data_IF_780321409903
#
_entry.id   IF_780321409903
#
_cell.length_a   1.000
_cell.length_b   1.000
_cell.length_c   1.000
_cell.angle_alpha   90.00
_cell.angle_beta   90.00
_cell.angle_gamma   90.00
#
_symmetry.space_group_name_H-M   'P 1'
#
loop_
_entity.id
_entity.type
_entity.pdbx_description
1 polymer ?
#
# COMPACT_ATOMS: atom_id res chain seq x y z
N UNK A 1 -0.03 22.71 -14.86
CA UNK A 1 1.25 22.01 -14.64
C UNK A 1 0.73 21.17 -13.55
N UNK A 2 1.18 19.59 -14.28
CA UNK A 2 0.64 18.62 -13.31
C UNK A 2 2.11 18.54 -12.24
N UNK A 3 1.61 18.66 -10.96
CA UNK A 3 2.08 18.53 -9.52
C UNK A 3 2.56 16.65 -10.21
N UNK A 4 3.83 16.63 -10.60
CA UNK A 4 4.18 14.97 -10.64
C UNK A 4 4.65 14.69 -9.31
N UNK A 5 2.74 13.49 -8.92
CA UNK A 5 3.13 13.13 -7.62
C UNK A 5 4.17 12.36 -7.62
N UNK A 6 5.23 12.66 -7.19
CA UNK A 6 6.36 11.61 -7.03
C UNK A 6 5.78 10.70 -5.65
N UNK A 7 6.42 9.27 -5.53
CA UNK A 7 5.85 8.43 -4.23
C UNK A 7 4.80 7.17 -4.52
N UNK A 8 4.16 7.27 -3.48
CA UNK A 8 3.43 5.55 -3.04
C UNK A 8 2.07 6.14 -3.61
N UNK A 9 1.23 5.35 -4.63
CA UNK A 9 0.45 5.88 -4.46
C UNK A 9 -1.11 4.48 -4.49
N UNK A 10 -1.74 4.53 -3.36
CA UNK A 10 -2.17 2.82 -3.28
C UNK A 10 -3.93 3.30 -4.22
N UNK A 11 -4.08 1.91 -5.08
CA UNK A 11 -5.10 1.90 -5.69
C UNK A 11 -5.79 0.33 -5.32
N UNK A 12 -6.64 0.33 -4.94
CA UNK A 12 -7.74 -0.89 -4.47
C UNK A 12 -8.31 -1.31 -5.43
N UNK A 13 -8.47 -2.31 -5.89
CA UNK A 13 -8.68 -2.80 -6.91
C UNK A 13 -9.80 -4.41 -6.77
N UNK A 14 -11.08 -4.75 -7.42
CA UNK A 14 -11.53 -5.86 -6.86
C UNK A 14 -12.25 -5.96 -5.28
N UNK A 15 -12.66 -4.87 -5.03
CA UNK A 15 -13.01 -4.46 -3.70
C UNK A 15 -12.38 -4.68 -2.52
N UNK A 16 -10.97 -4.39 -3.07
CA UNK A 16 -9.54 -4.58 -2.34
C UNK A 16 -8.94 -6.07 -2.42
N UNK A 17 -9.58 -6.74 -2.73
CA UNK A 17 -8.58 -8.29 -3.01
C UNK A 17 -7.17 -8.27 -3.59
N UNK A 18 -7.70 -7.08 -4.89
CA UNK A 18 -6.23 -6.77 -5.30
C UNK A 18 -5.47 -5.33 -4.30
N UNK A 19 -4.75 -5.06 -4.06
CA UNK A 19 -3.82 -3.54 -3.61
C UNK A 19 -2.99 -3.05 -4.84
N UNK A 20 -2.74 -2.17 -5.27
CA UNK A 20 -1.40 -1.59 -6.68
C UNK A 20 -1.08 -0.88 -5.83
N UNK A 21 0.37 -0.89 -5.44
CA UNK A 21 1.35 0.42 -4.66
C UNK A 21 2.08 0.86 -5.91
N UNK A 22 1.43 1.79 -6.46
CA UNK A 22 2.41 2.93 -7.66
C UNK A 22 3.46 3.70 -6.84
N UNK A 23 4.66 3.08 -7.06
CA UNK A 23 5.84 4.12 -6.41
C UNK A 23 6.59 4.93 -7.84
N UNK A 24 6.32 6.10 -7.83
CA UNK A 24 7.00 7.27 -8.71
C UNK A 24 7.59 7.71 -8.57
N UNK A 25 8.83 7.32 -9.23
CA UNK A 25 10.46 8.20 -8.78
C UNK A 25 11.42 7.14 -9.69
N UNK A 26 12.54 7.74 -9.29
CA UNK A 26 13.58 7.15 -9.83
C UNK A 26 14.07 5.46 -8.28
N UNK A 27 13.73 3.96 -8.99
CA UNK A 27 13.82 2.45 -8.32
C UNK A 27 14.80 2.82 -6.92
N UNK A 28 16.36 3.65 -8.12
CA UNK A 28 17.50 3.44 -7.13
C UNK A 28 17.40 4.58 -5.98
N UNK A 29 16.77 5.53 -5.71
CA UNK A 29 16.32 6.18 -5.00
C UNK A 29 14.89 6.39 -3.84
N UNK A 30 14.36 5.47 -4.39
CA UNK A 30 12.92 4.96 -3.77
C UNK A 30 13.06 3.99 -3.40
N UNK A 31 13.93 2.71 -3.47
CA UNK A 31 14.01 1.53 -2.33
C UNK A 31 14.51 2.15 -1.17
N UNK A 32 15.45 3.32 -0.83
CA UNK A 32 16.46 3.44 0.23
C UNK A 32 15.25 4.17 0.89
N UNK A 33 14.22 4.88 0.96
CA UNK A 33 13.12 5.54 1.52
C UNK A 33 11.31 4.56 2.10
N UNK A 34 11.77 3.30 0.98
CA UNK A 34 10.92 1.93 1.74
C UNK A 34 10.68 1.37 3.40
N UNK A 35 9.67 1.92 3.94
CA UNK A 35 9.76 1.46 5.11
C UNK A 35 10.49 0.10 5.54
N UNK A 36 10.86 -0.28 6.70
CA UNK A 36 11.53 -1.73 7.29
C UNK A 36 10.53 -2.59 7.21
N UNK A 37 9.18 -2.44 7.16
CA UNK A 37 7.72 -3.22 7.01
C UNK A 37 7.69 -3.73 5.58
N UNK A 38 8.94 -3.52 5.00
CA UNK A 38 8.49 -4.18 3.70
C UNK A 38 9.55 -4.79 3.30
N UNK A 39 10.49 -4.96 4.49
CA UNK A 39 11.30 -6.48 4.10
C UNK A 39 10.96 -7.30 4.80
N UNK A 40 11.59 -8.47 3.69
CA UNK A 40 11.06 -9.75 3.35
C UNK A 40 9.10 -10.02 3.02
N UNK A 41 8.77 -9.23 2.62
CA UNK A 41 7.35 -9.42 2.33
C UNK A 41 7.67 -9.66 0.80
N UNK A 42 8.20 -9.62 -0.17
CA UNK A 42 8.00 -10.06 -1.68
C UNK A 42 8.29 -11.36 -1.75
N UNK A 43 6.98 -12.20 -2.33
CA UNK A 43 6.93 -12.93 -2.83
C UNK A 43 7.52 -13.63 -4.48
N UNK A 44 7.64 -12.42 -5.27
CA UNK A 44 8.16 -13.27 -6.64
C UNK A 44 8.36 -11.58 -6.78
N UNK A 45 9.19 -11.19 -7.26
CA UNK A 45 9.71 -9.79 -8.70
C UNK A 45 9.68 -10.18 -9.53
N UNK A 46 9.38 -9.11 -9.94
CA UNK A 46 9.36 -8.83 -11.95
C UNK A 46 10.47 -7.76 -12.27
N UNK A 47 11.74 -8.32 -12.32
CA UNK A 47 12.80 -7.34 -12.70
C UNK A 47 12.71 -6.72 -14.28
N UNK A 48 11.72 -6.11 -14.90
CA UNK A 48 11.87 -5.61 -16.09
C UNK A 48 12.22 -3.94 -16.08
N UNK A 49 12.69 -3.79 -17.15
CA UNK A 49 12.84 -2.61 -17.77
C UNK A 49 11.82 -2.35 -19.00
N UNK A 50 11.63 -0.45 -19.29
CA UNK A 50 10.74 0.01 -20.31
C UNK A 50 12.30 -0.22 -21.48
N UNK A 51 10.88 -0.25 -22.74
CA UNK A 51 12.23 -0.38 -24.28
C UNK A 51 12.92 0.99 -23.79
N UNK A 52 14.45 1.01 -23.65
CA UNK A 52 15.04 1.91 -24.14
C UNK A 52 15.66 2.38 -22.78
N UNK A 53 15.29 1.77 -21.53
CA UNK A 53 16.00 2.47 -20.31
C UNK A 53 17.23 1.77 -20.17
N UNK A 54 18.18 2.90 -19.43
CA UNK A 54 19.66 2.71 -19.71
C UNK A 54 20.47 1.95 -19.00
N UNK A 55 20.85 0.71 -18.75
CA UNK A 55 22.43 -0.20 -18.33
C UNK A 55 22.65 0.89 -16.94
N UNK A 56 22.03 1.73 -16.51
CA UNK A 56 22.04 2.63 -15.25
C UNK A 56 21.24 2.66 -14.29
N UNK A 57 20.06 1.75 -14.63
CA UNK A 57 19.10 1.34 -13.91
C UNK A 57 19.31 -0.08 -12.86
N UNK A 58 20.33 -0.90 -13.64
CA UNK A 58 20.62 -1.92 -12.91
C UNK A 58 22.00 -2.07 -12.34
N UNK A 59 22.29 -1.84 -11.09
CA UNK A 59 22.80 -1.18 -10.04
C UNK A 59 23.00 -2.29 -8.82
N UNK A 60 24.35 -2.27 -8.21
CA UNK A 60 23.92 -3.46 -6.87
C UNK A 60 23.11 -3.22 -6.21
N UNK A 61 23.17 -1.81 -5.64
CA UNK A 61 22.30 -1.40 -5.00
C UNK A 61 20.76 -2.03 -4.72
N UNK A 62 20.64 -1.67 -6.63
CA UNK A 62 19.04 -1.96 -6.45
C UNK A 62 19.06 -3.76 -5.94
N UNK A 63 20.13 -4.56 -6.48
CA UNK A 63 19.80 -5.91 -6.59
C UNK A 63 20.21 -6.44 -4.89
N UNK A 64 20.56 -5.78 -4.15
CA UNK A 64 20.70 -5.60 -2.76
C UNK A 64 18.86 -5.31 -2.17
N UNK A 65 19.03 -4.37 -2.73
CA UNK A 65 16.81 -3.84 -1.98
C UNK A 65 16.29 -4.65 -2.29
N UNK A 66 16.12 -5.83 -3.72
CA UNK A 66 15.12 -6.62 -4.03
C UNK A 66 16.05 -7.89 -3.22
N UNK A 67 16.75 -8.08 -2.51
CA UNK A 67 16.74 -9.86 -1.79
C UNK A 67 16.86 -8.71 -0.38
N UNK A 68 16.53 -7.63 0.13
CA UNK A 68 16.46 -7.20 1.28
C UNK A 68 14.80 -7.26 1.68
N UNK A 69 13.96 -6.63 0.24
CA UNK A 69 12.44 -6.97 0.43
C UNK A 69 11.72 -8.51 -0.34
N UNK A 70 13.10 -9.03 -0.57
CA UNK A 70 12.58 -10.56 -0.99
C UNK A 70 11.96 -11.81 0.60
N UNK A 71 11.05 -11.82 0.74
CA UNK A 71 10.56 -13.22 1.53
C UNK A 71 11.68 -14.47 1.29
N UNK A 72 12.10 -15.02 2.52
CA UNK A 72 12.81 -16.34 2.52
C UNK A 72 11.46 -17.43 1.41
N UNK A 73 12.53 -17.92 0.56
CA UNK A 73 11.81 -19.11 -0.57
C UNK A 73 11.14 -18.17 -1.70
N UNK A 74 11.58 -16.46 -1.81
CA UNK A 74 10.76 -15.87 -2.77
C UNK A 74 11.71 -15.65 -4.19
N UNK A 75 11.00 -15.54 -5.00
CA UNK A 75 11.23 -15.83 -6.60
C UNK A 75 11.62 -14.53 -7.31
N UNK A 76 12.40 -14.59 -8.73
CA UNK A 76 12.85 -13.25 -9.12
C UNK A 76 13.05 -14.27 -10.64
N UNK A 77 11.92 -13.36 -11.77
CA UNK A 77 12.06 -13.11 -13.54
C UNK A 77 12.93 -12.43 -13.61
N UNK A 78 13.86 -12.19 -14.89
CA UNK A 78 13.58 -11.15 -15.60
C UNK A 78 14.42 -11.86 -17.06
N UNK A 79 13.59 -10.83 -17.59
CA UNK A 79 14.45 -11.11 -19.87
C UNK A 79 15.51 -11.13 -19.88
N UNK A 80 16.10 -10.79 -19.40
CA UNK A 80 17.91 -10.40 -19.48
C UNK A 80 18.81 -11.67 -19.13
N UNK A 81 19.85 -12.25 -19.75
CA UNK A 81 20.39 -13.01 -19.44
C UNK A 81 22.05 -12.12 -19.35
N UNK A 82 22.29 -11.02 -19.24
CA UNK A 82 23.29 -10.41 -19.22
C UNK A 82 24.30 -10.82 -18.07
N UNK A 83 25.79 -11.29 -17.77
CA UNK A 83 26.87 -11.54 -16.67
C UNK A 83 26.44 -10.64 -15.97
N UNK A 84 26.70 -9.24 -15.49
CA UNK A 84 26.89 -8.59 -14.76
C UNK A 84 25.48 -8.71 -14.05
N UNK A 85 24.15 -8.90 -14.27
CA UNK A 85 23.34 -9.05 -13.96
C UNK A 85 23.00 -10.26 -12.75
N UNK A 86 23.34 -11.35 -13.51
CA UNK A 86 23.26 -12.42 -13.34
C UNK A 86 24.38 -12.89 -11.76
N UNK A 87 25.29 -12.18 -12.03
CA UNK A 87 26.76 -11.85 -10.85
C UNK A 87 26.46 -10.43 -9.77
N UNK A 88 25.48 -9.40 -10.00
CA UNK A 88 25.39 -8.62 -9.09
C UNK A 88 24.10 -9.44 -8.16
N UNK A 89 22.86 -9.69 -9.15
CA UNK A 89 22.36 -11.09 -7.95
C UNK A 89 22.19 -11.83 -6.75
N UNK A 90 23.50 -12.61 -7.75
CA UNK A 90 24.05 -13.41 -6.92
C UNK A 90 24.83 -13.27 -5.53
N UNK A 91 25.67 -12.20 -5.84
CA UNK A 91 26.20 -11.28 -4.73
C UNK A 91 24.87 -10.61 -3.81
N UNK A 92 24.19 -10.19 -4.45
CA UNK A 92 22.56 -10.19 -3.41
C UNK A 92 22.26 -11.47 -2.72
N UNK A 93 22.61 -12.18 -2.63
CA UNK A 93 22.28 -13.42 -2.47
C UNK A 93 21.01 -14.67 -2.77
N UNK A 94 20.94 -13.90 -3.96
CA UNK A 94 20.09 -15.49 -5.01
C UNK A 94 20.62 -16.24 -5.68
N UNK A 95 20.22 -17.21 -5.38
CA UNK A 95 20.37 -18.24 -6.25
C UNK A 95 19.80 -18.90 -7.63
N UNK A 96 20.77 -18.11 -8.16
CA UNK A 96 20.39 -17.99 -10.10
C UNK A 96 20.37 -18.94 -10.71
N UNK A 97 19.64 -19.27 -12.00
CA UNK A 97 19.78 -19.92 -12.41
C UNK A 97 19.28 -19.73 -14.17
N UNK A 98 19.92 -19.76 -14.90
CA UNK A 98 19.55 -20.03 -16.59
C UNK A 98 17.95 -20.62 -16.95
N UNK A 99 17.01 -20.19 -17.43
CA UNK A 99 16.09 -20.55 -18.12
C UNK A 99 15.77 -20.34 -19.86
N UNK A 100 15.46 -21.41 -20.59
CA UNK A 100 15.30 -21.47 -21.93
C UNK A 100 13.97 -20.10 -21.66
N UNK A 101 13.85 -19.55 -22.82
CA UNK A 101 12.42 -18.56 -22.90
C UNK A 101 11.26 -19.39 -23.46
N UNK A 102 10.47 -19.89 -23.07
CA UNK A 102 9.02 -20.17 -23.78
C UNK A 102 8.88 -19.48 -25.63
N UNK A 103 9.14 -19.98 -26.52
CA UNK A 103 8.72 -19.17 -27.42
C UNK A 103 10.30 -18.92 -28.56
N UNK A 104 11.19 -18.21 -27.90
CA UNK A 104 12.39 -17.61 -28.59
C UNK A 104 13.93 -18.59 -28.08
N UNK A 105 14.75 -18.46 -29.29
CA UNK A 105 16.29 -18.66 -28.79
C UNK A 105 16.98 -17.99 -27.78
N UNK A 106 16.39 -17.21 -26.85
CA UNK A 106 17.12 -16.27 -26.09
C UNK A 106 16.48 -17.29 -24.32
N UNK A 107 18.08 -17.02 -23.49
CA UNK A 107 18.08 -17.14 -22.71
C UNK A 107 16.99 -15.94 -21.62
N UNK A 108 17.02 -16.69 -20.41
CA UNK A 108 16.39 -15.68 -18.81
C UNK A 108 16.89 -16.19 -18.09
N UNK A 109 16.92 -15.08 -16.84
CA UNK A 109 17.62 -15.18 -15.42
C UNK A 109 16.33 -15.50 -14.36
N UNK A 110 15.99 -16.74 -13.76
CA UNK A 110 15.18 -17.04 -12.64
C UNK A 110 16.09 -17.15 -11.30
N UNK A 111 16.13 -16.41 -10.48
CA UNK A 111 16.18 -16.50 -8.86
C UNK A 111 14.81 -16.87 -7.84
N UNK A 112 15.79 -17.52 -6.63
CA UNK A 112 15.48 -18.00 -5.67
C UNK A 112 16.20 -18.18 -4.28
N UNK A 113 15.36 -16.65 -3.16
CA UNK A 113 16.45 -16.34 -1.42
C UNK A 113 16.00 -17.23 -1.26
N UNK A 114 16.93 -18.45 -1.37
CA UNK A 114 17.41 -19.77 -0.76
C UNK A 114 17.21 -19.61 1.03
N UNK A 115 17.54 -18.37 1.04
CA UNK A 115 18.36 -18.05 2.39
C UNK A 115 17.20 -17.30 3.61
N UNK A 116 17.66 -16.85 4.24
CA UNK A 116 17.02 -15.54 5.31
C UNK A 116 18.14 -14.77 5.52
N UNK A 117 17.80 -13.96 5.18
CA UNK A 117 19.09 -12.53 5.52
C UNK A 117 18.10 -12.28 6.54
N UNK A 118 19.34 -11.39 7.67
CA UNK A 118 18.96 -10.84 8.91
C UNK A 118 18.97 -9.38 8.19
N UNK A 119 18.13 -8.28 8.41
CA UNK A 119 18.50 -6.84 8.34
C UNK A 119 17.99 -5.81 9.56
N UNK A 120 19.12 -5.18 9.98
CA UNK A 120 18.65 -4.66 11.31
C UNK A 120 17.65 -3.75 11.22
N UNK A 121 17.13 -3.57 12.17
CA UNK A 121 16.49 -1.92 12.07
C UNK A 121 16.94 -0.66 12.02
N UNK A 122 16.38 -0.06 11.04
CA UNK A 122 17.27 1.09 10.57
C UNK A 122 16.66 2.23 11.41
N UNK A 123 15.72 2.71 11.77
CA UNK A 123 15.07 3.02 13.17
C UNK A 123 14.38 2.86 13.76
N UNK A 124 15.01 1.83 14.78
CA UNK A 124 14.00 0.81 15.24
C UNK A 124 13.52 1.49 16.54
N UNK A 125 13.50 2.74 16.89
CA UNK A 125 12.32 3.68 17.11
C UNK A 125 10.90 4.22 17.12
N UNK A 126 10.92 4.05 15.26
CA UNK A 126 9.89 4.07 14.83
C UNK A 126 8.92 2.59 14.14
N UNK A 127 9.95 1.46 14.51
CA UNK A 127 9.14 0.08 14.42
C UNK A 127 7.86 0.18 14.18
N UNK A 128 7.14 -0.45 13.34
CA UNK A 128 5.49 -0.74 13.06
C UNK A 128 5.53 -2.75 13.42
N UNK A 129 4.71 -3.29 14.25
CA UNK A 129 4.62 -4.32 14.77
C UNK A 129 3.65 -4.61 14.34
N UNK A 130 3.20 -5.80 13.70
CA UNK A 130 2.13 -6.51 13.08
C UNK A 130 1.51 -7.40 14.55
N UNK A 131 0.51 -7.71 14.30
CA UNK A 131 -0.20 -8.65 15.45
C UNK A 131 -0.57 -10.18 14.57
N UNK A 132 -0.45 -11.08 15.05
CA UNK A 132 -1.40 -12.24 14.66
C UNK A 132 -2.58 -12.52 14.81
N UNK A 133 -3.39 -11.89 16.00
CA UNK A 133 -4.75 -11.68 16.05
C UNK A 133 -5.30 -11.65 14.62
N UNK A 134 -6.47 -12.13 14.66
CA UNK A 134 -8.09 -11.79 13.26
C UNK A 134 -9.09 -11.16 14.14
N UNK A 135 -8.62 -10.55 15.34
CA UNK A 135 -10.36 -10.05 16.17
C UNK A 135 -9.33 -8.55 16.76
N UNK A 136 -10.56 -7.68 16.76
CA UNK A 136 -10.51 -6.47 16.83
C UNK A 136 -11.34 -5.49 17.68
N UNK A 137 -11.10 -5.24 18.88
CA UNK A 137 -12.04 -4.15 19.30
C UNK A 137 -11.67 -2.35 18.96
N UNK A 138 -12.59 -2.26 18.38
CA UNK A 138 -12.05 -0.37 18.25
C UNK A 138 -13.27 0.21 19.00
N UNK A 139 -12.05 1.17 19.67
CA UNK A 139 -13.01 2.46 20.57
C UNK A 139 -13.24 3.65 19.84
N UNK A 140 -14.65 4.52 19.64
CA UNK A 140 -14.99 5.14 19.00
C UNK A 140 -16.31 4.92 17.97
N UNK A 141 -16.78 5.90 17.36
CA UNK A 141 -18.12 6.22 16.28
C UNK A 141 -17.70 7.30 15.26
N UNK A 142 -16.74 7.54 15.13
CA UNK A 142 -15.94 8.83 14.09
C UNK A 142 -15.81 8.12 12.91
N UNK A 143 -15.61 8.92 11.81
CA UNK A 143 -14.53 8.18 10.58
C UNK A 143 -13.62 7.57 10.58
N UNK A 144 -12.52 7.80 10.93
CA UNK A 144 -12.07 6.82 11.26
C UNK A 144 -12.16 5.53 12.08
N UNK A 145 -12.66 5.30 12.79
CA UNK A 145 -13.13 3.56 13.21
C UNK A 145 -14.15 2.85 12.16
N UNK A 146 -14.66 3.99 11.70
CA UNK A 146 -15.49 3.39 10.24
C UNK A 146 -14.99 3.15 9.27
N UNK A 147 -13.70 3.46 8.68
CA UNK A 147 -12.95 3.43 7.86
C UNK A 147 -12.10 2.19 7.92
N UNK A 148 -11.54 2.30 9.41
CA UNK A 148 -10.87 1.06 10.00
C UNK A 148 -11.33 -0.50 9.99
N UNK A 149 -12.87 -0.17 10.70
CA UNK A 149 -13.30 -1.30 10.48
C UNK A 149 -13.40 -1.98 9.00
N UNK A 150 -13.62 -1.21 8.06
CA UNK A 150 -13.94 -1.56 6.85
C UNK A 150 -12.39 -2.31 6.52
N UNK A 151 -11.02 -1.31 6.56
CA UNK A 151 -10.15 -2.00 5.96
C UNK A 151 -9.54 -3.17 7.04
N UNK A 152 -10.25 -3.71 8.27
CA UNK A 152 -9.75 -4.78 8.34
C UNK A 152 -10.46 -5.86 8.13
N UNK A 153 -12.27 -5.68 7.93
CA UNK A 153 -13.08 -6.54 7.59
C UNK A 153 -12.81 -7.42 5.45
N UNK A 154 -11.91 -6.16 5.25
CA UNK A 154 -11.58 -6.60 4.06
C UNK A 154 -10.59 -7.66 3.92
N UNK A 155 -9.74 -7.44 5.11
CA UNK A 155 -8.64 -8.19 5.16
C UNK A 155 -9.54 -10.06 6.09
N UNK A 156 -10.73 -10.13 6.33
CA UNK A 156 -10.76 -10.88 6.67
C UNK A 156 -11.16 -11.22 8.94
N UNK A 157 -10.98 -9.79 9.24
CA UNK A 157 -10.99 -9.46 10.54
C UNK A 157 -12.58 -9.75 11.17
N UNK A 158 -12.34 -10.27 12.69
CA UNK A 158 -13.54 -9.78 13.33
C UNK A 158 -13.28 -8.33 13.74
N UNK A 159 -14.37 -7.55 13.71
CA UNK A 159 -14.25 -6.40 14.47
C UNK A 159 -15.52 -6.14 15.25
N UNK A 160 -14.92 -5.71 16.56
CA UNK A 160 -15.99 -5.43 17.73
C UNK A 160 -16.18 -3.51 17.72
N UNK A 161 -17.11 -2.76 17.28
CA UNK A 161 -17.33 -1.12 17.37
C UNK A 161 -17.78 -1.19 18.79
N UNK A 162 -16.78 -0.08 19.40
CA UNK A 162 -17.27 0.69 20.81
C UNK A 162 -17.34 2.23 20.94
N UNK A 163 -18.88 2.37 20.84
CA UNK A 163 -18.94 3.77 20.92
C UNK A 163 -19.78 4.77 22.25
N UNK A 164 -19.52 5.27 23.22
CA UNK A 164 -20.02 5.71 24.11
C UNK A 164 -21.25 6.31 23.74
N UNK A 165 -21.33 7.24 22.72
CA UNK A 165 -22.63 7.62 22.28
C UNK A 165 -23.87 6.92 22.09
N UNK A 166 -25.54 7.23 21.94
CA UNK A 166 -26.16 6.21 21.75
C UNK A 166 -26.29 6.16 20.03
N UNK A 167 -25.56 7.06 19.47
CA UNK A 167 -25.56 6.91 17.90
C UNK A 167 -23.84 7.08 17.37
N UNK A 168 -23.51 6.28 15.54
CA UNK A 168 -22.01 6.80 15.92
C UNK A 168 -22.49 8.18 15.03
N UNK A 169 -21.13 9.15 14.99
CA UNK A 169 -20.85 10.18 14.64
C UNK A 169 -21.58 11.73 15.18
N UNK A 170 -21.75 11.19 16.85
CA UNK A 170 -22.07 12.38 17.49
C UNK A 170 -20.84 13.32 17.81
N UNK A 171 -20.01 12.65 17.78
CA UNK A 171 -18.71 13.70 17.98
C UNK A 171 -18.09 14.62 16.71
N UNK A 172 -16.77 15.04 16.57
CA UNK A 172 -16.68 16.25 15.29
C UNK A 172 -17.00 15.69 13.59
N UNK A 173 -16.80 14.17 14.01
CA UNK A 173 -17.53 13.59 12.57
C UNK A 173 -18.96 13.75 12.40
N UNK A 174 -20.01 14.45 13.29
CA UNK A 174 -21.08 14.50 12.97
C UNK A 174 -21.50 15.80 12.20
N UNK A 175 -20.53 16.66 11.09
CA UNK A 175 -21.16 17.90 10.51
C UNK A 175 -21.70 16.92 9.20
N UNK A 176 -22.75 18.22 8.88
CA UNK A 176 -23.53 17.65 7.71
C UNK A 176 -23.00 18.39 6.81
N UNK A 177 -21.46 18.79 6.49
CA UNK A 177 -20.95 19.21 5.52
C UNK A 177 -19.36 19.44 6.06
N UNK A 178 -18.25 18.91 5.61
CA UNK A 178 -16.81 19.09 5.29
C UNK A 178 -16.16 19.31 4.26
N UNK A 179 -15.10 20.03 4.05
CA UNK A 179 -14.20 20.36 3.15
C UNK A 179 -13.47 19.35 2.94
N UNK A 180 -13.04 18.94 1.55
CA UNK A 180 -12.08 18.02 1.59
C UNK A 180 -11.38 18.60 0.27
N UNK A 181 -9.47 18.82 0.94
CA UNK A 181 -8.44 19.65 0.15
C UNK A 181 -7.23 18.74 0.91
N UNK A 182 -6.42 19.20 -0.01
CA UNK A 182 -5.16 18.74 0.77
C UNK A 182 -4.86 20.04 1.49
N UNK A 183 -3.75 19.60 2.67
CA UNK A 183 -2.74 20.74 3.21
C UNK A 183 -1.93 20.52 2.53
N UNK A 184 -1.16 21.84 1.73
CA UNK A 184 -0.08 21.77 0.86
C UNK A 184 1.03 22.40 1.66
N UNK A 185 2.24 21.90 1.70
CA UNK A 185 3.16 22.63 2.80
C UNK A 185 4.78 22.87 1.81
N UNK A 186 4.93 24.01 2.18
CA UNK A 186 6.41 23.83 1.39
C UNK A 186 7.59 23.65 1.97
N UNK A 187 7.51 24.11 3.70
CA UNK A 187 8.55 23.66 4.74
C UNK A 187 8.54 22.69 5.61
N UNK A 188 7.47 21.79 5.39
CA UNK A 188 7.60 20.67 6.03
C UNK A 188 7.53 19.41 5.01
N UNK A 189 8.40 18.28 4.72
CA UNK A 189 8.42 17.50 3.90
C UNK A 189 8.03 16.41 4.06
N UNK A 190 7.21 16.19 5.32
CA UNK A 190 6.49 15.34 5.56
C UNK A 190 5.37 15.16 5.31
N UNK A 191 4.65 16.66 5.84
CA UNK A 191 3.07 16.89 5.31
C UNK A 191 3.22 17.24 3.96
N UNK A 192 3.85 17.72 3.20
CA UNK A 192 3.89 17.85 1.88
C UNK A 192 3.98 16.34 1.17
N UNK A 193 4.37 15.57 1.52
CA UNK A 193 4.28 14.27 0.82
C UNK A 193 2.85 13.64 1.37
N UNK A 194 2.06 13.40 2.74
CA UNK A 194 1.57 13.02 3.10
C UNK A 194 0.01 13.58 2.43
N UNK A 195 -0.75 14.63 2.83
CA UNK A 195 -1.76 15.08 2.66
C UNK A 195 -1.73 15.16 0.81
N UNK A 196 -1.48 15.19 -0.20
CA UNK A 196 -1.48 14.84 -1.32
C UNK A 196 -1.62 13.73 -1.39
N UNK A 197 -0.81 12.89 -1.11
CA UNK A 197 -0.89 11.17 -0.91
C UNK A 197 -2.46 10.46 -0.78
N UNK A 198 -2.83 11.73 0.19
CA UNK A 198 -4.21 10.85 1.48
C UNK A 198 -5.11 11.45 0.66
N UNK A 199 -5.15 12.37 0.07
CA UNK A 199 -6.09 13.01 -0.26
C UNK A 199 -6.70 12.85 -1.81
N UNK A 200 -5.41 12.21 -2.61
CA UNK A 200 -6.19 11.31 -4.01
C UNK A 200 -6.64 9.92 -3.47
N UNK A 201 -5.88 8.99 -2.78
CA UNK A 201 -6.18 8.67 -2.18
C UNK A 201 -7.92 8.05 -1.41
N UNK A 202 -8.13 9.13 -0.80
CA UNK A 202 -9.42 9.45 -0.06
C UNK A 202 -10.28 9.73 -1.62
N UNK A 203 -9.95 10.52 -2.08
CA UNK A 203 -10.71 11.09 -3.23
C UNK A 203 -11.51 9.87 -4.13
N UNK A 204 -10.21 8.83 -4.73
CA UNK A 204 -10.78 7.28 -5.42
C UNK A 204 -11.16 6.25 -4.51
N UNK A 205 -11.38 6.33 -2.96
CA UNK A 205 -11.53 5.54 -2.09
C UNK A 205 -13.49 5.98 -2.08
N UNK A 206 -13.35 7.26 -1.96
CA UNK A 206 -14.87 7.40 -1.71
C UNK A 206 -15.74 7.38 -2.93
N UNK A 207 -14.75 7.59 -4.45
CA UNK A 207 -15.75 7.69 -5.45
C UNK A 207 -15.73 5.88 -5.82
N UNK A 208 -15.22 5.08 -5.22
CA UNK A 208 -15.66 3.66 -5.17
C UNK A 208 -16.58 3.10 -4.48
N UNK A 209 -16.91 3.97 -2.98
CA UNK A 209 -17.79 3.59 -1.91
C UNK A 209 -18.83 3.56 -2.43
N UNK A 210 -20.02 2.71 -2.50
CA UNK A 210 -21.43 2.79 -2.58
C UNK A 210 -22.37 3.37 -2.14
N UNK A 211 -21.69 4.68 -2.01
CA UNK A 211 -22.52 5.95 -0.78
C UNK A 211 -23.00 6.83 -2.08
N UNK A 212 -23.69 7.43 -2.15
CA UNK A 212 -24.26 8.72 -3.19
C UNK A 212 -23.75 9.94 -1.96
N UNK A 213 -22.69 10.61 -2.34
CA UNK A 213 -22.27 12.04 -2.01
C UNK A 213 -23.01 13.22 -2.81
N UNK A 214 -23.54 14.38 -2.22
CA UNK A 214 -24.11 15.11 -2.55
C UNK A 214 -23.16 15.59 -3.86
N UNK A 215 -21.74 16.02 -3.83
CA UNK A 215 -21.07 16.37 -4.50
C UNK A 215 -19.31 15.95 -5.37
N UNK A 216 -19.39 15.59 -6.16
CA UNK A 216 -18.13 14.93 -6.95
C UNK A 216 -17.07 16.43 -7.03
N UNK A 217 -16.48 16.97 -6.18
CA UNK A 217 -15.35 17.66 -5.99
C UNK A 217 -16.28 19.01 -4.92
N UNK A 218 -15.31 19.44 -4.02
CA UNK A 218 -15.68 20.51 -2.85
C UNK A 218 -17.43 21.24 -3.41
N UNK A 219 -18.16 20.79 -2.22
CA UNK A 219 -19.08 21.33 -1.86
C UNK A 219 -20.24 21.45 -2.89
N UNK A 220 -21.70 21.19 -2.46
CA UNK A 220 -22.86 20.88 -3.10
C UNK A 220 -23.89 20.46 -2.25
N UNK A 221 -25.23 19.64 -2.83
CA UNK A 221 -26.53 20.33 -1.69
C UNK A 221 -27.45 19.18 -1.73
N UNK A 222 -28.68 19.83 -1.21
CA UNK A 222 -30.15 19.38 -0.80
C UNK A 222 -30.87 18.16 -1.01
N UNK A 223 -30.99 17.63 0.22
CA UNK A 223 -32.76 17.27 0.46
C UNK A 223 -33.06 16.15 -0.59
N UNK A 224 -32.99 15.02 -0.08
CA UNK A 224 -33.87 13.67 0.22
C UNK A 224 -33.57 12.77 0.96
N UNK A 225 -33.83 12.56 2.18
CA UNK A 225 -34.61 11.50 2.66
C UNK A 225 -33.16 10.36 2.86
N UNK A 226 -32.49 10.46 3.86
CA UNK A 226 -31.91 8.94 3.77
C UNK A 226 -32.98 8.42 5.64
N UNK A 227 -33.52 7.61 4.96
CA UNK A 227 -34.62 6.87 5.71
C UNK A 227 -33.50 5.95 6.60
N UNK A 228 -34.43 6.19 7.69
CA UNK A 228 -33.04 4.74 8.77
C UNK A 228 -32.78 3.59 8.16
N UNK A 229 -31.76 3.27 8.61
CA UNK A 229 -31.10 2.44 8.17
C UNK A 229 -31.54 1.58 9.74
N UNK A 230 -32.48 1.06 9.86
CA UNK A 230 -32.78 0.22 10.64
C UNK A 230 -31.64 -1.31 10.69
N UNK A 231 -30.57 -1.01 11.35
CA UNK A 231 -29.97 -2.47 11.74
C UNK A 231 -31.04 -3.10 12.66
N UNK A 232 -32.01 -3.73 12.40
CA UNK A 232 -32.29 -4.88 13.27
C UNK A 232 -31.47 -5.65 13.34
N UNK A 233 -30.54 -5.62 15.08
CA UNK A 233 -31.29 -7.20 15.62
C UNK A 233 -31.59 -6.59 16.98
N UNK A 234 -32.56 -7.89 17.86
CA UNK A 234 -32.89 -7.42 18.90
C UNK A 234 -31.75 -8.37 19.92
N UNK A 235 -30.91 -7.82 21.22
CA UNK A 235 -31.01 -8.63 22.22
C UNK A 235 -29.72 -9.34 22.29
N UNK A 236 -28.94 -9.55 22.85
CA UNK A 236 -29.01 -9.55 24.50
C UNK A 236 -28.01 -9.17 24.79
N UNK A 237 -27.80 -8.03 26.09
CA UNK A 237 -26.41 -8.24 27.51
C UNK A 237 -26.62 -9.59 27.53
N UNK A 238 -25.26 -10.32 27.56
CA UNK A 238 -24.42 -10.78 28.61
C UNK A 238 -23.29 -11.45 27.76
#
# INVERSE_FOLDING_TARGET
MAVGLRRCHRLLLDGGRVTLDLWFGDINELTRELDDSLNQQVDACFLTALPGEKSDMWTQDLFSAMARLARPGGTLATFTSAGFVRRGLQEAGFTMRKKQRLRRKREMLTGEMAQTLSFPARVPWFARSSSDAREAAIIGGGIASALLSLALLRRGWQVTLYCADEAPAQGASGNRQGALYPLLSQHDPALARFFPAAFTFARRMYDALPVMFDHNGAVLPSSAGMRKARIKSPRCWR
#
